data_IF_282121254764
#
_entry.id   IF_282121254764
#
_cell.length_a   1.000
_cell.length_b   1.000
_cell.length_c   1.000
_cell.angle_alpha   90.00
_cell.angle_beta   90.00
_cell.angle_gamma   90.00
#
_symmetry.space_group_name_H-M   'P 1'
#
loop_
_entity.id
_entity.type
_entity.pdbx_description
1 polymer ?
#
# COMPACT_ATOMS: atom_id res chain seq x y z
N UNK A 1 -72.23 5.40 3.94
CA UNK A 1 -71.85 4.35 3.37
C UNK A 1 -70.97 3.80 2.12
N UNK A 2 -70.18 3.10 2.03
CA UNK A 2 -69.53 2.64 1.30
C UNK A 2 -67.64 3.54 1.43
N UNK A 3 -67.13 2.61 2.44
CA UNK A 3 -66.38 1.81 1.84
C UNK A 3 -65.46 2.71 0.37
N UNK A 4 -63.83 2.72 1.21
CA UNK A 4 -62.69 1.83 1.26
C UNK A 4 -62.24 1.01 0.59
N UNK A 5 -61.01 1.28 -0.02
CA UNK A 5 -60.22 0.32 -0.49
C UNK A 5 -58.82 0.67 -1.10
N UNK A 6 -57.64 1.00 -0.41
CA UNK A 6 -56.64 0.60 -0.58
C UNK A 6 -56.31 -0.65 -1.43
N UNK A 7 -55.22 -0.57 -2.00
CA UNK A 7 -54.31 -1.63 -2.62
C UNK A 7 -53.17 -1.48 -1.62
N UNK A 8 -53.05 -2.64 -0.60
CA UNK A 8 -51.46 -2.85 -0.41
C UNK A 8 -51.06 -3.92 -1.75
N UNK A 9 -49.82 -4.14 -1.89
CA UNK A 9 -49.15 -4.92 -2.73
C UNK A 9 -47.66 -5.60 -2.29
N UNK A 10 -46.97 -6.46 -1.82
CA UNK A 10 -46.22 -6.28 -1.39
C UNK A 10 -44.98 -6.80 -2.41
N UNK A 11 -44.08 -6.41 -2.14
CA UNK A 11 -42.49 -7.26 -2.99
C UNK A 11 -41.35 -6.95 -1.99
N UNK A 12 -41.31 -7.85 -1.08
CA UNK A 12 -40.38 -7.95 -0.88
C UNK A 12 -39.34 -8.90 -1.84
N UNK A 13 -38.34 -8.21 -1.97
CA UNK A 13 -37.23 -8.81 -2.89
C UNK A 13 -36.11 -8.69 -2.48
N UNK A 14 -35.74 -10.16 -1.15
CA UNK A 14 -34.61 -10.60 -0.64
C UNK A 14 -33.65 -11.57 -1.40
N UNK A 15 -32.71 -10.55 -2.09
CA UNK A 15 -31.19 -10.45 -2.59
C UNK A 15 -30.65 -10.95 -1.66
N UNK A 16 -30.33 -12.46 -1.53
CA UNK A 16 -29.29 -13.42 -1.20
C UNK A 16 -28.40 -12.92 -1.74
N UNK A 17 -26.88 -12.43 -1.54
CA UNK A 17 -25.90 -11.82 -2.36
C UNK A 17 -25.08 -13.15 -1.21
N UNK A 18 -24.90 -14.19 -1.88
CA UNK A 18 -23.85 -15.20 -1.63
C UNK A 18 -22.39 -14.85 -1.94
N UNK A 19 -21.72 -13.78 -0.73
CA UNK A 19 -20.26 -13.57 -0.65
C UNK A 19 -19.51 -15.03 -0.85
N UNK A 20 -19.32 -15.68 -1.93
CA UNK A 20 -18.15 -16.16 -2.62
C UNK A 20 -17.69 -15.96 -3.90
N UNK A 21 -16.16 -15.96 -3.53
CA UNK A 21 -15.21 -15.87 -4.48
C UNK A 21 -14.94 -14.67 -5.20
N UNK A 22 -13.97 -13.81 -4.64
CA UNK A 22 -12.91 -13.20 -5.55
C UNK A 22 -11.70 -12.94 -5.11
N UNK A 23 -11.16 -13.89 -4.78
CA UNK A 23 -9.91 -14.53 -4.74
C UNK A 23 -9.37 -14.13 -6.02
N UNK A 24 -8.18 -12.71 -6.37
CA UNK A 24 -7.94 -12.91 -7.61
C UNK A 24 -6.61 -14.10 -7.20
N UNK A 25 -6.90 -15.31 -8.37
CA UNK A 25 -5.70 -16.19 -8.49
C UNK A 25 -4.70 -15.44 -9.00
N UNK A 26 -3.52 -14.99 -8.66
CA UNK A 26 -2.56 -14.97 -9.17
C UNK A 26 -1.79 -16.52 -9.11
N UNK A 27 -1.75 -16.95 -10.03
CA UNK A 27 -1.54 -18.33 -10.54
C UNK A 27 -0.01 -18.77 -10.31
N UNK A 28 0.58 -19.50 -9.40
CA UNK A 28 1.68 -20.03 -8.89
C UNK A 28 2.82 -20.00 -10.08
N UNK A 29 2.34 -20.17 -11.28
CA UNK A 29 3.17 -20.51 -12.46
C UNK A 29 4.32 -19.37 -12.98
N UNK A 30 3.85 -18.19 -12.60
CA UNK A 30 4.24 -16.24 -12.91
C UNK A 30 5.43 -16.45 -11.94
N UNK A 31 5.66 -16.64 -10.95
CA UNK A 31 6.44 -16.20 -9.40
C UNK A 31 7.02 -17.29 -10.06
N UNK A 32 7.24 -18.13 -10.14
CA UNK A 32 8.27 -19.42 -10.01
C UNK A 32 9.66 -19.15 -10.91
N UNK A 33 9.31 -17.85 -11.99
CA UNK A 33 10.84 -17.85 -13.11
C UNK A 33 12.12 -16.77 -12.43
N UNK A 34 11.88 -16.17 -11.31
CA UNK A 34 12.32 -15.37 -10.30
C UNK A 34 12.88 -16.23 -9.84
N UNK A 35 12.76 -17.16 -9.12
CA UNK A 35 13.66 -17.93 -7.65
C UNK A 35 14.81 -18.79 -8.34
N UNK A 36 16.30 -19.03 -8.14
CA UNK A 36 17.13 -19.52 -8.41
C UNK A 36 17.63 -20.53 -7.33
N UNK A 37 17.52 -21.85 -7.17
CA UNK A 37 18.18 -22.24 -6.91
C UNK A 37 19.78 -22.83 -6.84
N UNK A 38 20.53 -22.92 -5.81
CA UNK A 38 22.04 -22.29 -5.98
C UNK A 38 22.50 -23.08 -4.81
N UNK A 39 23.77 -24.06 -5.35
CA UNK A 39 24.67 -24.85 -4.29
C UNK A 39 25.74 -23.96 -2.66
N UNK A 40 25.48 -24.06 -2.14
CA UNK A 40 26.24 -23.49 -0.83
C UNK A 40 27.65 -22.53 -1.15
N UNK A 41 28.37 -23.01 -2.36
CA UNK A 41 30.12 -22.88 -2.54
C UNK A 41 29.54 -21.82 -3.37
N UNK A 42 28.69 -21.66 -4.42
CA UNK A 42 28.33 -20.64 -5.08
C UNK A 42 27.53 -19.40 -4.67
N UNK A 43 27.12 -19.70 -3.27
CA UNK A 43 26.41 -18.33 -2.98
C UNK A 43 27.11 -17.11 -2.45
N UNK A 44 27.88 -17.66 -1.61
CA UNK A 44 28.96 -16.46 -0.64
C UNK A 44 29.47 -15.97 -2.01
N UNK A 45 29.72 -16.75 -3.63
CA UNK A 45 30.61 -16.45 -4.97
C UNK A 45 28.95 -15.43 -5.54
N UNK A 46 28.23 -15.41 -5.06
CA UNK A 46 26.43 -15.26 -6.12
C UNK A 46 26.53 -13.53 -5.36
N UNK A 47 26.27 -13.92 -3.75
CA UNK A 47 26.13 -12.53 -3.09
C UNK A 47 27.20 -12.01 -3.74
N UNK A 48 28.38 -11.77 -3.11
CA UNK A 48 29.54 -11.42 -3.58
C UNK A 48 30.16 -10.48 -4.94
N UNK A 49 29.35 -11.25 -6.18
CA UNK A 49 29.50 -11.13 -7.64
C UNK A 49 27.95 -10.28 -8.05
N UNK A 50 27.62 -10.39 -7.20
CA UNK A 50 25.79 -9.58 -7.84
C UNK A 50 26.23 -8.43 -7.48
N UNK A 51 26.49 -8.32 -5.99
CA UNK A 51 26.94 -6.77 -5.09
C UNK A 51 27.84 -5.90 -5.61
N UNK A 52 29.10 -6.66 -6.17
CA UNK A 52 29.98 -6.33 -6.81
C UNK A 52 30.04 -5.58 -8.54
N UNK A 53 29.52 -7.00 -9.05
CA UNK A 53 29.84 -6.52 -10.20
C UNK A 53 28.33 -5.49 -11.39
N UNK A 54 27.37 -6.27 -10.35
CA UNK A 54 26.06 -6.26 -10.68
C UNK A 54 25.54 -4.77 -10.16
N UNK A 55 25.82 -4.42 -9.49
CA UNK A 55 25.55 -3.00 -8.29
C UNK A 55 24.62 -3.45 -7.64
N UNK A 56 23.76 -4.74 -7.70
CA UNK A 56 22.30 -4.65 -7.14
C UNK A 56 22.48 -5.50 -5.71
N UNK A 57 20.76 -5.05 -4.77
CA UNK A 57 21.38 -5.47 -3.69
C UNK A 57 20.99 -7.30 -4.19
N UNK A 58 21.61 -7.78 -3.06
CA UNK A 58 21.29 -9.42 -2.92
C UNK A 58 20.39 -9.99 -2.01
N UNK A 59 19.30 -10.25 -1.80
CA UNK A 59 18.20 -10.66 -0.99
C UNK A 59 18.47 -12.40 -0.88
N UNK A 60 19.00 -13.10 0.13
CA UNK A 60 18.98 -14.45 0.40
C UNK A 60 17.97 -15.10 1.40
N UNK A 61 16.96 -15.37 1.31
CA UNK A 61 16.24 -16.26 2.11
C UNK A 61 16.87 -17.34 2.41
N UNK A 62 17.25 -17.76 3.64
CA UNK A 62 17.65 -18.75 4.21
C UNK A 62 16.43 -19.59 4.98
N UNK A 63 16.18 -20.72 4.52
CA UNK A 63 15.25 -21.87 5.24
C UNK A 63 15.85 -23.20 5.65
N UNK A 64 15.24 -24.02 5.94
CA UNK A 64 15.05 -25.54 6.53
C UNK A 64 13.62 -26.61 6.05
N UNK A 65 14.09 -27.28 4.96
CA UNK A 65 12.42 -27.60 4.34
C UNK A 65 12.05 -27.98 3.06
N UNK A 66 11.13 -27.95 2.23
CA UNK A 66 10.95 -28.09 0.96
C UNK A 66 10.87 -26.98 0.42
N UNK A 67 11.11 -26.51 -0.64
CA UNK A 67 10.84 -25.15 -2.03
C UNK A 67 9.51 -24.75 -1.97
N UNK A 68 8.72 -25.33 -1.22
CA UNK A 68 7.57 -24.52 -1.09
C UNK A 68 7.07 -23.26 0.45
N UNK A 69 8.33 -24.04 0.97
CA UNK A 69 8.56 -23.35 2.51
C UNK A 69 9.15 -21.61 2.27
N UNK A 70 8.78 -21.69 0.83
CA UNK A 70 9.32 -19.61 1.09
C UNK A 70 8.11 -18.96 0.66
N UNK A 71 8.14 -18.08 2.08
CA UNK A 71 6.71 -17.26 1.54
C UNK A 71 6.31 -16.75 0.66
N UNK A 72 4.61 -17.07 0.39
CA UNK A 72 4.34 -15.80 -0.49
C UNK A 72 4.73 -14.64 -0.24
N UNK A 73 4.96 -14.06 0.62
CA UNK A 73 5.46 -12.29 0.90
C UNK A 73 6.77 -12.27 0.15
N UNK A 74 7.79 -13.25 0.39
CA UNK A 74 9.00 -13.00 -0.46
C UNK A 74 8.89 -13.49 -1.54
N UNK A 75 8.09 -13.86 -2.16
CA UNK A 75 7.49 -14.04 -3.81
C UNK A 75 6.94 -12.83 -4.03
N UNK A 76 5.86 -12.64 -3.40
CA UNK A 76 5.08 -11.21 -3.80
C UNK A 76 6.71 -9.95 -4.01
N UNK A 77 7.08 -10.20 -2.79
CA UNK A 77 7.86 -8.79 -2.83
C UNK A 77 9.13 -8.71 -4.07
N UNK A 78 9.73 -10.34 -4.32
CA UNK A 78 10.35 -10.15 -5.22
C UNK A 78 10.11 -10.44 -6.91
N UNK A 79 8.84 -10.12 -6.63
CA UNK A 79 8.15 -10.17 -7.97
C UNK A 79 7.64 -7.99 -8.18
N UNK A 80 8.08 -7.49 -7.52
CA UNK A 80 7.31 -5.98 -7.57
C UNK A 80 8.25 -5.63 -8.45
N UNK A 81 7.78 -4.89 -9.93
CA UNK A 81 8.53 -4.13 -10.52
C UNK A 81 9.37 -3.14 -9.91
N UNK A 82 9.63 -2.66 -8.95
CA UNK A 82 10.49 -1.82 -8.28
C UNK A 82 11.98 -1.55 -7.90
N UNK A 83 11.69 -3.71 -7.63
CA UNK A 83 12.88 -3.87 -7.09
C UNK A 83 13.70 -4.13 -8.26
N UNK A 84 13.14 -5.22 -9.34
CA UNK A 84 13.46 -5.71 -10.74
C UNK A 84 14.98 -5.39 -10.98
N UNK A 85 15.43 -3.92 -11.28
CA UNK A 85 16.59 -2.96 -11.47
C UNK A 85 17.90 -3.47 -10.67
N UNK A 86 17.54 -3.38 -9.54
CA UNK A 86 18.27 -3.25 -8.27
C UNK A 86 18.63 -3.83 -7.15
N UNK A 87 17.18 -4.87 -7.42
CA UNK A 87 17.66 -6.04 -6.61
C UNK A 87 17.62 -7.42 -6.97
N UNK A 88 18.45 -8.70 -6.43
CA UNK A 88 17.84 -9.84 -6.76
C UNK A 88 17.87 -10.85 -5.72
N UNK A 89 16.47 -11.11 -5.70
CA UNK A 89 16.25 -12.21 -4.83
C UNK A 89 16.67 -13.33 -5.45
N UNK A 90 16.89 -14.20 -3.72
CA UNK A 90 17.22 -15.54 -3.94
C UNK A 90 16.45 -16.47 -2.66
N UNK A 91 16.04 -17.73 -2.94
CA UNK A 91 15.89 -18.94 -1.56
C UNK A 91 16.92 -19.80 -2.03
N UNK A 92 17.46 -20.08 -0.63
CA UNK A 92 18.23 -21.24 -0.35
C UNK A 92 17.64 -22.08 0.64
N UNK A 93 17.66 -23.34 0.49
CA UNK A 93 17.29 -24.64 1.04
C UNK A 93 18.64 -25.14 1.81
N UNK A 94 18.39 -25.61 3.03
CA UNK A 94 19.18 -26.19 3.74
C UNK A 94 20.41 -25.71 3.32
N UNK A 95 20.71 -24.52 4.21
CA UNK A 95 22.27 -23.71 3.89
C UNK A 95 23.43 -24.46 4.96
N UNK A 96 24.65 -24.56 4.39
CA UNK A 96 25.38 -25.20 4.79
C UNK A 96 26.16 -24.50 6.30
N UNK A 97 27.26 -25.11 6.85
CA UNK A 97 27.32 -24.78 8.15
C UNK A 97 28.58 -23.39 7.73
N UNK A 98 29.33 -23.34 7.11
CA UNK A 98 30.03 -22.37 6.68
C UNK A 98 29.49 -21.26 6.40
N UNK A 99 27.93 -21.19 5.75
CA UNK A 99 27.25 -19.93 5.02
C UNK A 99 26.44 -19.32 6.09
N UNK A 100 26.29 -19.92 7.04
CA UNK A 100 25.52 -19.71 8.59
C UNK A 100 26.62 -18.94 9.24
N UNK A 101 27.91 -19.78 9.38
CA UNK A 101 29.06 -18.79 10.16
C UNK A 101 29.35 -17.66 9.32
N UNK A 102 29.52 -17.72 8.34
CA UNK A 102 30.23 -16.64 7.74
C UNK A 102 29.10 -15.13 7.89
N UNK A 103 27.76 -15.34 7.58
CA UNK A 103 26.85 -14.54 8.15
C UNK A 103 26.43 -14.48 9.55
N UNK A 104 27.42 -15.23 10.44
CA UNK A 104 26.78 -15.28 12.04
C UNK A 104 24.91 -15.26 12.36
N UNK A 105 24.54 -16.46 10.85
CA UNK A 105 23.06 -16.37 11.13
C UNK A 105 22.61 -16.90 12.69
N UNK A 106 21.88 -16.58 12.95
CA UNK A 106 21.26 -16.84 14.46
C UNK A 106 20.36 -18.06 14.99
N UNK A 107 19.55 -17.74 13.74
CA UNK A 107 18.23 -19.14 13.47
C UNK A 107 17.83 -19.62 12.12
N UNK A 108 17.09 -20.30 11.16
CA UNK A 108 16.43 -20.14 10.47
C UNK A 108 15.38 -20.46 10.73
N UNK A 109 14.13 -20.03 10.07
CA UNK A 109 14.45 -19.40 8.14
C UNK A 109 14.61 -17.75 8.98
N UNK A 110 15.59 -17.13 7.82
CA UNK A 110 15.87 -15.32 8.01
C UNK A 110 16.21 -14.81 6.91
N UNK A 111 15.96 -13.83 6.28
CA UNK A 111 16.41 -12.79 5.46
C UNK A 111 18.11 -12.98 5.68
N UNK A 112 18.85 -12.43 4.86
CA UNK A 112 19.94 -12.06 4.76
C UNK A 112 20.30 -11.30 3.41
N UNK A 113 21.05 -10.13 3.78
CA UNK A 113 21.13 -8.63 2.30
C UNK A 113 22.57 -8.80 2.15
N UNK A 114 23.11 -8.09 1.11
CA UNK A 114 24.54 -8.29 0.57
C UNK A 114 23.82 -7.02 -0.15
N UNK A 115 24.86 -5.83 0.30
CA UNK A 115 24.72 -4.45 -0.26
C UNK A 115 26.09 -4.06 -1.42
N UNK A 116 25.32 -3.55 -2.12
CA UNK A 116 26.64 -2.80 -2.98
C UNK A 116 27.46 -1.78 -2.69
N UNK A 117 29.14 -1.80 -2.83
CA UNK A 117 29.90 -0.86 -2.52
C UNK A 117 28.74 0.52 -2.70
N UNK A 118 28.85 1.64 -1.66
CA UNK A 118 28.50 2.57 -2.09
C UNK A 118 29.74 3.90 -2.63
N UNK A 119 29.90 3.61 -3.91
CA UNK A 119 30.89 5.19 -4.31
C UNK A 119 30.74 5.98 -4.51
N UNK A 120 30.96 7.04 -3.66
CA UNK A 120 31.21 8.85 -4.38
C UNK A 120 30.85 9.07 -2.88
N UNK A 121 30.48 8.58 -1.31
CA UNK A 121 30.33 9.01 -0.70
C UNK A 121 31.42 9.21 0.35
N UNK A 122 32.24 10.55 -0.04
CA UNK A 122 33.75 11.43 0.35
C UNK A 122 33.67 11.10 2.20
N UNK A 123 32.33 10.88 3.08
CA UNK A 123 32.46 10.84 4.44
C UNK A 123 32.73 9.76 4.77
N UNK A 124 32.87 8.56 3.80
CA UNK A 124 33.51 7.08 4.44
C UNK A 124 34.90 6.92 4.04
N UNK A 125 35.70 6.38 5.27
CA UNK A 125 37.00 5.64 4.57
C UNK A 125 36.72 4.72 3.47
N UNK A 126 38.12 4.93 2.64
CA UNK A 126 38.28 3.91 1.71
C UNK A 126 38.18 2.95 1.18
N UNK A 127 38.59 2.27 3.12
CA UNK A 127 38.37 1.00 2.99
C UNK A 127 36.66 0.64 3.23
N UNK A 128 36.06 1.39 3.73
CA UNK A 128 34.10 1.10 3.94
C UNK A 128 33.78 1.50 2.37
N UNK A 129 34.32 2.22 1.70
CA UNK A 129 33.85 2.45 -0.27
C UNK A 129 33.95 0.99 -0.85
N UNK A 130 34.85 0.69 -0.25
CA UNK A 130 35.17 -1.48 -2.00
C UNK A 130 34.53 -2.25 -0.63
N UNK A 131 33.86 -2.50 0.34
CA UNK A 131 33.92 -3.65 1.09
C UNK A 131 31.99 -3.71 0.79
N UNK A 132 31.90 -5.12 0.79
CA UNK A 132 30.24 -5.09 0.30
C UNK A 132 29.57 -5.54 2.17
N UNK A 133 28.88 -4.72 2.31
CA UNK A 133 27.99 -4.80 3.88
C UNK A 133 27.10 -5.89 3.98
N UNK A 134 27.17 -6.55 4.70
CA UNK A 134 25.90 -7.46 5.19
C UNK A 134 24.67 -7.03 5.73
N UNK A 135 23.44 -7.33 5.42
CA UNK A 135 22.61 -7.39 6.43
C UNK A 135 21.72 -8.00 6.58
N UNK A 136 20.83 -8.11 8.10
CA UNK A 136 20.30 -9.26 8.32
C UNK A 136 19.11 -8.57 8.60
N UNK A 137 18.06 -8.68 8.42
CA UNK A 137 16.55 -8.74 8.08
C UNK A 137 15.89 -9.30 9.94
N UNK A 138 15.17 -8.35 10.57
CA UNK A 138 15.20 -9.00 11.82
C UNK A 138 13.59 -9.00 12.02
N UNK A 139 12.98 -8.50 11.22
CA UNK A 139 11.57 -8.28 11.09
C UNK A 139 10.62 -9.61 10.41
N UNK A 140 9.13 -9.89 10.56
CA UNK A 140 8.56 -10.55 10.18
C UNK A 140 8.41 -10.74 8.21
N UNK A 141 9.20 -12.03 8.08
CA UNK A 141 9.09 -11.97 6.72
C UNK A 141 7.63 -12.31 5.63
N UNK A 142 6.88 -12.95 6.97
CA UNK A 142 5.02 -12.65 6.61
C UNK A 142 4.50 -11.76 6.21
N UNK A 143 4.94 -10.64 6.73
CA UNK A 143 3.87 -9.43 7.38
C UNK A 143 4.39 -8.76 5.50
N UNK A 144 3.66 -8.45 4.60
CA UNK A 144 3.91 -8.32 3.38
C UNK A 144 4.50 -6.80 3.60
N UNK A 145 3.44 -5.86 4.51
CA UNK A 145 3.93 -4.46 4.52
C UNK A 145 4.91 -4.08 5.02
N UNK A 146 5.46 -4.92 6.29
CA UNK A 146 6.96 -4.34 6.99
C UNK A 146 8.03 -5.00 5.87
N UNK A 147 7.61 -6.24 5.22
CA UNK A 147 9.31 -6.56 4.85
C UNK A 147 9.03 -5.86 3.38
N UNK A 148 8.04 -5.08 2.59
CA UNK A 148 7.93 -4.65 1.50
C UNK A 148 8.68 -2.72 2.18
N UNK A 149 8.24 -2.04 2.98
CA UNK A 149 8.74 -1.45 3.43
C UNK A 149 10.08 -0.87 3.74
N UNK A 150 10.57 -1.88 4.31
CA UNK A 150 12.21 -2.73 4.81
C UNK A 150 12.85 -2.54 3.39
N UNK A 151 12.98 -3.04 2.72
CA UNK A 151 13.00 -2.57 1.42
C UNK A 151 13.19 -1.60 0.14
N UNK A 152 12.40 -1.23 0.15
CA UNK A 152 11.70 0.26 0.14
C UNK A 152 12.60 1.34 0.63
N UNK A 153 13.34 0.96 2.07
CA UNK A 153 14.13 1.78 2.87
C UNK A 153 15.62 1.38 2.24
N UNK A 154 15.84 0.44 1.91
CA UNK A 154 17.00 -0.36 1.83
C UNK A 154 17.23 0.24 0.23
N UNK A 155 16.58 0.77 -0.83
CA UNK A 155 16.60 0.92 -2.01
C UNK A 155 16.60 2.29 -1.84
N UNK A 156 15.94 2.92 -1.16
CA UNK A 156 16.16 4.68 -1.08
C UNK A 156 17.34 4.81 -0.40
N UNK A 157 17.86 4.32 0.66
CA UNK A 157 19.07 4.59 1.34
C UNK A 157 20.35 3.92 0.63
N UNK A 158 20.33 3.08 -0.60
CA UNK A 158 21.21 2.95 -2.07
C UNK A 158 21.78 3.72 -2.62
N UNK A 159 20.08 4.23 -3.52
CA UNK A 159 20.02 4.53 -4.68
C UNK A 159 19.27 5.66 -4.71
N UNK A 160 19.55 6.90 -3.90
CA UNK A 160 19.17 7.96 -3.64
C UNK A 160 19.03 9.10 -4.98
N UNK A 161 19.58 8.34 -5.81
CA UNK A 161 19.79 9.50 -6.98
C UNK A 161 18.94 8.46 -8.17
N UNK A 162 18.30 7.15 -8.21
CA UNK A 162 17.55 6.29 -8.57
C UNK A 162 16.17 7.22 -8.97
N UNK A 163 15.65 7.85 -8.05
CA UNK A 163 14.83 9.39 -7.95
C UNK A 163 14.88 10.34 -8.94
N UNK A 164 16.47 10.71 -9.32
CA UNK A 164 16.69 11.60 -10.17
C UNK A 164 17.03 11.41 -11.66
N UNK A 165 17.68 9.55 -11.51
CA UNK A 165 18.57 9.62 -12.96
C UNK A 165 17.36 9.37 -14.35
N UNK A 166 16.30 8.89 -13.56
CA UNK A 166 14.92 8.61 -14.65
C UNK A 166 14.29 9.46 -15.21
N UNK A 167 14.43 10.57 -15.03
CA UNK A 167 14.31 11.90 -15.31
C UNK A 167 15.23 12.72 -15.95
N UNK A 168 16.53 12.10 -16.30
CA UNK A 168 17.07 12.80 -17.17
C UNK A 168 18.04 12.30 -18.36
N UNK A 169 17.88 10.69 -18.36
CA UNK A 169 18.03 9.95 -19.84
C UNK A 169 17.37 9.66 -20.63
N UNK A 170 16.87 9.99 -21.29
CA UNK A 170 16.00 9.81 -22.63
C UNK A 170 15.49 11.41 -23.48
N UNK A 171 17.47 11.85 -23.77
CA UNK A 171 17.38 12.30 -24.85
C UNK A 171 17.99 11.46 -26.11
N UNK A 172 17.10 11.32 -26.17
CA UNK A 172 17.32 10.37 -27.92
C UNK A 172 15.83 10.54 -28.80
N UNK A 173 15.92 11.69 -29.60
CA UNK A 173 14.78 12.11 -30.34
C UNK A 173 13.43 11.14 -30.34
N UNK A 174 12.56 12.26 -30.10
CA UNK A 174 11.16 12.72 -30.39
C UNK A 174 9.87 11.57 -29.70
N UNK A 175 9.74 12.34 -28.75
CA UNK A 175 8.00 12.50 -28.31
C UNK A 175 8.05 13.65 -26.99
N UNK A 176 7.60 14.55 -27.31
CA UNK A 176 7.94 15.29 -25.70
C UNK A 176 6.51 15.52 -25.12
N UNK A 177 6.34 14.31 -24.19
CA UNK A 177 5.12 13.99 -23.54
C UNK A 177 4.48 15.18 -22.11
N UNK A 178 3.69 15.67 -22.61
CA UNK A 178 3.39 16.56 -21.81
C UNK A 178 2.58 16.53 -21.00
N UNK A 179 3.38 16.74 -19.48
CA UNK A 179 2.92 15.99 -17.80
C UNK A 179 1.30 17.04 -17.94
N UNK A 180 0.14 16.40 -17.53
CA UNK A 180 -0.82 16.83 -17.61
C UNK A 180 -1.43 17.55 -15.70
N UNK A 181 -1.22 18.64 -16.26
CA UNK A 181 -1.02 19.96 -14.67
C UNK A 181 -2.14 19.11 -13.59
N UNK A 182 -1.44 19.84 -12.92
CA UNK A 182 -2.24 19.79 -11.32
C UNK A 182 -2.88 21.07 -11.19
N UNK A 183 -3.79 20.89 -10.49
CA UNK A 183 -4.44 22.19 -10.00
C UNK A 183 -3.89 22.70 -8.84
N UNK A 184 -3.04 24.08 -9.09
CA UNK A 184 -2.88 24.81 -7.97
C UNK A 184 -3.13 26.18 -7.77
N UNK A 185 -2.98 27.13 -6.69
CA UNK A 185 -3.84 28.44 -6.34
C UNK A 185 -3.29 29.01 -7.57
N UNK A 186 -2.06 29.22 -7.92
CA UNK A 186 -1.65 30.03 -8.98
C UNK A 186 -2.17 29.91 -10.93
N UNK A 187 -2.59 28.22 -10.77
CA UNK A 187 -3.11 28.03 -12.53
C UNK A 187 -4.28 28.46 -12.14
N UNK A 188 -5.41 27.92 -11.07
CA UNK A 188 -6.74 27.71 -11.32
C UNK A 188 -7.18 28.59 -12.31
N UNK A 189 -7.12 30.39 -11.88
CA UNK A 189 -7.33 31.24 -12.22
C UNK A 189 -7.15 31.29 -13.89
N UNK A 190 -6.06 30.69 -14.45
CA UNK A 190 -5.95 31.27 -15.58
C UNK A 190 -6.68 30.04 -16.09
N UNK A 191 -6.64 28.97 -15.88
CA UNK A 191 -7.41 27.69 -16.32
C UNK A 191 -8.96 27.73 -16.29
N UNK A 192 -9.04 27.92 -15.40
CA UNK A 192 -10.95 27.81 -14.99
C UNK A 192 -11.68 29.37 -15.03
N UNK A 193 -10.77 29.83 -14.38
CA UNK A 193 -12.01 31.41 -14.40
C UNK A 193 -11.38 32.64 -15.36
N UNK A 194 -10.16 32.96 -15.71
CA UNK A 194 -10.17 33.44 -16.83
C UNK A 194 -10.51 33.62 -17.69
N UNK A 195 -11.06 31.96 -18.65
CA UNK A 195 -11.19 31.85 -19.78
C UNK A 195 -13.04 31.64 -19.95
N UNK A 196 -13.69 31.87 -20.96
CA UNK A 196 -15.05 31.88 -21.01
C UNK A 196 -15.47 30.15 -21.35
N UNK A 197 -14.70 29.27 -20.89
CA UNK A 197 -15.15 27.78 -21.26
C UNK A 197 -15.28 26.96 -19.87
N UNK A 198 -15.62 25.59 -19.94
CA UNK A 198 -16.05 25.46 -18.55
C UNK A 198 -14.88 24.48 -18.52
N UNK A 199 -14.46 24.18 -17.46
CA UNK A 199 -13.85 23.01 -17.27
C UNK A 199 -13.94 21.93 -16.29
N UNK A 200 -13.60 20.56 -17.21
CA UNK A 200 -13.02 19.73 -16.09
C UNK A 200 -12.17 19.43 -14.78
N UNK A 201 -12.70 19.22 -13.90
CA UNK A 201 -11.71 18.80 -12.80
C UNK A 201 -11.79 17.78 -12.61
N UNK A 202 -10.86 16.96 -12.73
CA UNK A 202 -10.70 15.16 -12.70
C UNK A 202 -9.90 15.17 -10.72
N UNK A 203 -10.74 14.63 -10.08
CA UNK A 203 -10.62 14.71 -8.36
C UNK A 203 -10.07 12.86 -8.23
N UNK A 204 -8.75 12.95 -7.94
CA UNK A 204 -7.89 11.49 -7.85
C UNK A 204 -7.59 11.50 -6.92
N UNK A 205 -7.74 10.11 -5.76
CA UNK A 205 -6.98 10.30 -5.02
C UNK A 205 -5.67 9.99 -5.02
N UNK A 206 -4.86 10.47 -4.50
CA UNK A 206 -3.15 10.46 -4.66
C UNK A 206 -3.02 10.40 -2.79
N UNK A 207 -3.10 8.46 -2.59
CA UNK A 207 -2.44 8.29 -1.36
C UNK A 207 -1.06 8.17 -1.59
N UNK A 208 -0.02 9.22 -0.87
CA UNK A 208 1.20 9.16 -1.01
C UNK A 208 1.45 7.73 -0.63
N UNK A 209 2.73 6.70 -1.08
CA UNK A 209 3.48 5.89 -0.81
C UNK A 209 3.25 4.17 -1.36
N UNK A 210 1.68 4.34 -1.85
CA UNK A 210 1.24 2.88 -2.45
C UNK A 210 1.57 2.79 -4.24
N UNK A 211 2.61 2.01 -4.84
CA UNK A 211 2.71 1.87 -6.10
C UNK A 211 1.65 1.64 -6.82
N UNK A 212 0.72 0.67 -6.53
CA UNK A 212 -0.35 0.23 -7.49
C UNK A 212 -1.27 1.10 -7.66
N UNK A 213 -1.81 2.35 -6.39
CA UNK A 213 -2.02 3.08 -6.59
C UNK A 213 -1.82 4.51 -7.60
N UNK A 214 -0.25 4.70 -7.61
CA UNK A 214 0.68 5.13 -8.51
C UNK A 214 0.69 4.74 -9.90
N UNK A 215 0.58 3.28 -10.38
CA UNK A 215 0.36 3.20 -12.04
C UNK A 215 -1.09 2.85 -12.55
N UNK A 216 -2.32 3.51 -11.94
CA UNK A 216 -4.01 3.65 -11.60
C UNK A 216 -3.88 4.92 -12.07
N UNK A 217 -3.40 5.70 -10.86
CA UNK A 217 -3.18 7.08 -11.12
C UNK A 217 -2.66 7.80 -12.47
N UNK A 218 -1.77 7.34 -12.58
CA UNK A 218 -0.70 7.43 -14.19
C UNK A 218 -1.69 6.75 -15.53
N UNK A 219 -2.10 5.80 -15.08
CA UNK A 219 -3.13 5.59 -16.37
C UNK A 219 -4.59 6.59 -16.41
N UNK A 220 -5.11 6.79 -15.27
CA UNK A 220 -5.90 7.94 -15.26
C UNK A 220 -5.54 9.46 -15.89
N UNK A 221 -4.52 10.05 -15.83
CA UNK A 221 -3.58 10.73 -15.92
C UNK A 221 -3.49 10.74 -17.57
N UNK A 222 -3.07 9.81 -18.23
CA UNK A 222 -3.07 10.09 -19.43
C UNK A 222 -3.76 9.85 -20.27
N UNK A 223 -5.01 9.12 -19.76
CA UNK A 223 -6.69 9.18 -20.31
C UNK A 223 -7.01 10.55 -20.50
N UNK A 224 -6.83 11.29 -19.53
CA UNK A 224 -7.48 12.67 -19.13
C UNK A 224 -6.91 13.76 -20.04
N UNK A 225 -5.37 13.36 -20.05
CA UNK A 225 -4.59 14.13 -21.45
C UNK A 225 -5.25 13.61 -22.53
N UNK A 226 -5.14 12.75 -23.10
CA UNK A 226 -6.08 12.35 -24.32
C UNK A 226 -7.30 12.94 -24.47
N UNK A 227 -7.53 13.10 -23.59
CA UNK A 227 -9.30 13.54 -23.49
C UNK A 227 -8.84 15.05 -23.75
N UNK A 228 -8.05 15.90 -23.08
CA UNK A 228 -7.77 17.50 -23.49
C UNK A 228 -7.46 17.46 -24.47
N UNK A 229 -6.75 16.66 -25.54
CA UNK A 229 -6.13 16.43 -26.96
C UNK A 229 -7.40 16.81 -27.89
N UNK A 230 -8.20 15.27 -27.43
CA UNK A 230 -9.61 15.26 -28.47
C UNK A 230 -10.74 15.99 -27.92
N UNK A 231 -10.75 16.65 -26.76
CA UNK A 231 -12.17 17.62 -26.81
C UNK A 231 -11.87 18.52 -27.71
N UNK A 232 -12.71 19.10 -28.19
CA UNK A 232 -13.10 20.37 -28.65
C UNK A 232 -12.79 21.41 -27.70
N UNK A 233 -12.47 22.69 -27.78
CA UNK A 233 -12.26 23.81 -27.27
C UNK A 233 -13.02 24.53 -25.92
N UNK A 234 -14.23 23.59 -25.90
CA UNK A 234 -15.21 23.65 -24.62
C UNK A 234 -15.03 23.49 -23.34
N UNK A 235 -14.04 22.16 -23.45
CA UNK A 235 -13.80 21.79 -21.79
C UNK A 235 -12.23 21.59 -22.04
N UNK A 236 -11.80 22.66 -20.45
CA UNK A 236 -10.23 22.06 -19.82
C UNK A 236 -10.17 21.35 -19.01
N UNK A 237 -9.56 20.78 -19.39
CA UNK A 237 -9.18 19.16 -18.37
C UNK A 237 -7.95 20.04 -17.48
N UNK A 238 -8.36 19.22 -16.14
CA UNK A 238 -7.17 19.51 -14.93
C UNK A 238 -7.43 18.39 -14.06
N UNK A 239 -6.24 18.05 -13.18
CA UNK A 239 -6.70 17.22 -12.13
C UNK A 239 -6.80 17.47 -10.80
N UNK A 240 -7.07 17.52 -9.96
CA UNK A 240 -6.96 17.91 -8.24
C UNK A 240 -6.90 16.44 -6.95
N UNK A 241 -5.73 16.53 -6.54
CA UNK A 241 -5.52 15.67 -5.24
C UNK A 241 -6.68 15.72 -4.63
N UNK A 242 -7.58 14.93 -4.25
CA UNK A 242 -8.97 14.56 -3.61
C UNK A 242 -8.37 14.57 -2.16
N UNK A 243 -7.37 13.81 -1.62
CA UNK A 243 -6.78 13.74 -0.40
C UNK A 243 -6.13 15.05 0.10
N UNK A 244 -5.23 15.73 -0.92
CA UNK A 244 -4.66 16.93 0.04
C UNK A 244 -6.00 18.01 -0.20
N UNK A 245 -6.93 18.12 -1.20
CA UNK A 245 -7.84 18.98 -1.26
C UNK A 245 -9.56 18.42 -0.81
N UNK A 246 -9.29 17.65 0.16
CA UNK A 246 -10.30 17.11 0.89
C UNK A 246 -11.60 18.13 1.44
N UNK A 247 -11.01 19.45 1.90
CA UNK A 247 -11.89 20.52 2.20
C UNK A 247 -13.01 20.73 1.18
N UNK A 248 -12.30 20.57 -0.35
CA UNK A 248 -13.46 21.00 -1.18
C UNK A 248 -14.41 19.98 -1.93
N UNK A 249 -14.33 18.93 -1.23
CA UNK A 249 -15.52 17.81 -1.68
C UNK A 249 -16.92 18.09 -1.08
N UNK A 250 -16.79 18.66 0.06
CA UNK A 250 -18.01 18.97 0.24
C UNK A 250 -18.80 20.37 -0.42
N UNK A 251 -18.14 20.96 -1.34
CA UNK A 251 -18.54 21.85 -2.02
C UNK A 251 -19.26 21.76 -3.43
N UNK A 252 -18.63 20.01 -3.87
CA UNK A 252 -18.77 19.33 -4.87
C UNK A 252 -20.61 18.62 -4.36
N UNK A 253 -20.67 18.33 -2.91
CA UNK A 253 -21.45 17.13 -2.41
C UNK A 253 -20.66 15.97 -2.47
N UNK A 254 -19.29 15.76 -2.79
CA UNK A 254 -18.57 14.56 -2.71
C UNK A 254 -17.70 14.57 -1.42
N UNK A 255 -17.40 12.88 -1.08
CA UNK A 255 -17.20 11.84 -0.33
C UNK A 255 -15.97 11.37 -0.74
N UNK A 256 -15.13 11.13 0.40
CA UNK A 256 -13.67 10.53 -0.21
C UNK A 256 -14.01 9.49 -0.89
N UNK A 257 -15.22 8.23 -0.50
CA UNK A 257 -15.69 7.12 -1.42
C UNK A 257 -16.10 7.20 -2.79
N UNK A 258 -16.62 8.09 -3.34
CA UNK A 258 -16.82 8.54 -4.43
C UNK A 258 -15.86 8.84 -5.18
N UNK A 259 -14.39 8.56 -4.88
CA UNK A 259 -13.19 9.14 -5.56
C UNK A 259 -12.63 7.49 -6.38
N UNK A 260 -12.05 7.85 -7.52
CA UNK A 260 -12.09 8.92 -8.63
C UNK A 260 -13.30 9.52 -9.18
N UNK A 261 -13.55 10.66 -9.27
CA UNK A 261 -14.88 11.75 -9.96
C UNK A 261 -13.87 12.56 -10.85
N UNK A 262 -15.34 12.95 -11.86
CA UNK A 262 -14.93 13.91 -12.73
C UNK A 262 -15.91 15.26 -11.72
N UNK A 263 -15.64 16.23 -11.75
CA UNK A 263 -16.90 17.36 -11.52
C UNK A 263 -16.27 18.34 -12.98
N UNK A 264 -17.23 19.12 -13.18
CA UNK A 264 -17.90 19.84 -14.28
C UNK A 264 -18.00 21.35 -13.64
N UNK A 265 -17.28 22.33 -13.81
CA UNK A 265 -17.28 23.53 -13.29
C UNK A 265 -17.23 24.59 -14.28
N UNK A 266 -18.26 25.18 -14.16
CA UNK A 266 -18.59 26.38 -14.83
C UNK A 266 -17.65 28.29 -14.55
N UNK A 267 -17.35 28.88 -14.93
CA UNK A 267 -17.58 30.39 -14.34
C UNK A 267 -18.31 31.11 -13.67
N UNK A 268 -20.11 30.72 -14.25
CA UNK A 268 -20.79 31.04 -12.86
C UNK A 268 -20.77 30.63 -11.48
N UNK A 269 -19.80 29.59 -10.93
CA UNK A 269 -20.02 29.21 -9.92
C UNK A 269 -21.19 27.93 -9.90
N UNK A 270 -21.32 27.45 -11.10
CA UNK A 270 -22.39 26.03 -11.33
C UNK A 270 -21.26 25.04 -11.89
N UNK A 271 -21.72 24.27 -11.24
CA UNK A 271 -21.23 22.56 -11.16
C UNK A 271 -21.90 21.18 -11.57
N UNK A 272 -21.37 20.58 -11.95
CA UNK A 272 -22.21 18.91 -11.84
C UNK A 272 -20.59 18.20 -11.38
N UNK A 273 -21.59 16.93 -10.66
CA UNK A 273 -20.62 15.58 -10.54
C UNK A 273 -20.87 14.67 -11.38
N UNK A 274 -19.76 14.06 -11.73
CA UNK A 274 -20.16 12.24 -12.32
C UNK A 274 -20.48 11.27 -11.37
N UNK A 275 -21.32 10.75 -11.79
CA UNK A 275 -22.43 9.61 -10.79
C UNK A 275 -21.96 8.57 -11.56
N UNK A 276 -20.75 7.64 -12.04
CA UNK A 276 -20.61 6.84 -12.62
C UNK A 276 -19.48 5.93 -12.45
N UNK A 277 -18.71 4.85 -13.17
CA UNK A 277 -17.41 4.55 -13.38
C UNK A 277 -16.40 5.77 -13.86
N UNK A 278 -15.30 5.98 -13.04
CA UNK A 278 -14.30 6.38 -14.00
C UNK A 278 -13.61 5.86 -14.96
N UNK A 279 -14.02 5.96 -16.21
CA UNK A 279 -13.56 5.59 -17.15
C UNK A 279 -13.99 6.61 -18.32
N UNK A 280 -12.87 6.89 -19.31
CA UNK A 280 -13.09 6.94 -21.33
C UNK A 280 -14.76 7.14 -21.64
N UNK A 281 -15.36 6.55 -21.50
CA UNK A 281 -16.26 5.72 -22.10
C UNK A 281 -17.16 6.98 -21.10
N UNK A 282 -17.75 6.54 -20.11
CA UNK A 282 -18.35 7.54 -19.20
C UNK A 282 -18.24 9.00 -19.03
N UNK A 283 -17.06 9.62 -18.78
CA UNK A 283 -16.39 10.92 -18.93
C UNK A 283 -16.80 11.86 -20.17
N UNK A 284 -16.85 10.75 -21.59
CA UNK A 284 -17.58 11.39 -22.93
C UNK A 284 -18.71 11.84 -22.31
N UNK A 285 -19.96 10.56 -21.82
CA UNK A 285 -21.05 10.60 -22.00
C UNK A 285 -21.73 11.52 -20.99
N UNK A 286 -20.89 11.80 -20.00
CA UNK A 286 -21.05 13.14 -18.86
C UNK A 286 -20.86 14.22 -19.38
N UNK A 287 -19.93 14.60 -20.20
CA UNK A 287 -19.71 15.62 -20.92
C UNK A 287 -20.99 15.69 -21.99
N UNK A 288 -21.05 15.03 -22.68
CA UNK A 288 -22.48 15.14 -23.80
C UNK A 288 -23.79 15.46 -22.91
N UNK A 289 -24.40 15.01 -22.16
CA UNK A 289 -24.81 14.94 -21.22
C UNK A 289 -25.37 16.67 -20.46
N UNK A 290 -23.96 16.98 -19.81
CA UNK A 290 -23.95 18.50 -19.64
C UNK A 290 -23.93 19.66 -20.32
N UNK A 291 -23.70 19.14 -22.02
CA UNK A 291 -24.21 19.89 -23.13
C UNK A 291 -25.40 19.52 -23.56
N UNK A 292 -26.30 18.85 -23.13
CA UNK A 292 -27.35 18.93 -23.33
C UNK A 292 -27.71 18.00 -23.94
N UNK A 293 -26.67 17.18 -25.10
CA UNK A 293 -26.44 16.48 -26.42
C UNK A 293 -26.96 14.82 -25.90
N UNK A 294 -26.89 14.70 -24.65
CA UNK A 294 -27.22 13.32 -23.90
C UNK A 294 -29.05 13.40 -23.81
N UNK A 295 -29.38 11.51 -23.69
CA UNK A 295 -30.87 11.66 -23.26
C UNK A 295 -30.96 11.78 -21.82
N UNK A 296 -29.70 11.38 -21.24
CA UNK A 296 -29.66 11.98 -19.95
C UNK A 296 -29.42 13.19 -19.49
N UNK A 297 -29.80 14.22 -18.70
CA UNK A 297 -29.82 15.19 -17.95
C UNK A 297 -28.82 15.09 -17.01
N UNK A 298 -27.86 15.48 -17.01
CA UNK A 298 -26.95 15.80 -15.39
C UNK A 298 -27.97 16.94 -14.56
N UNK A 299 -27.78 16.87 -13.27
CA UNK A 299 -28.27 17.56 -12.50
C UNK A 299 -27.01 18.91 -12.47
N UNK A 300 -27.46 20.34 -12.47
CA UNK A 300 -26.02 21.30 -12.39
C UNK A 300 -26.86 22.28 -11.22
N UNK A 301 -25.81 21.78 -10.27
CA UNK A 301 -26.34 22.85 -8.82
C UNK A 301 -25.27 23.97 -9.49
N UNK A 302 -25.82 24.89 -8.17
CA UNK A 302 -24.79 26.40 -7.41
C UNK A 302 -23.65 26.25 -6.32
N UNK A 303 -22.39 25.95 -6.93
CA UNK A 303 -21.50 26.30 -5.29
C UNK A 303 -21.71 27.32 -4.98
N UNK A 304 -21.36 26.62 -3.41
CA UNK A 304 -21.77 28.04 -2.34
C UNK A 304 -20.43 28.90 -2.07
N UNK A 305 -19.55 28.57 -2.15
CA UNK A 305 -18.27 29.58 -2.05
C UNK A 305 -17.63 29.46 -3.44
N UNK A 306 -16.85 30.21 -3.72
CA UNK A 306 -15.73 30.28 -4.97
C UNK A 306 -14.58 29.23 -4.85
N UNK A 307 -14.43 28.48 -5.66
CA UNK A 307 -13.52 27.36 -5.10
C UNK A 307 -11.79 28.19 -5.88
N UNK A 308 -11.69 29.24 -6.50
CA UNK A 308 -10.82 29.79 -6.69
C UNK A 308 -10.16 30.68 -5.20
N UNK A 309 -11.26 30.89 -4.28
CA UNK A 309 -11.10 31.38 -2.90
C UNK A 309 -10.42 30.38 -1.94
N UNK A 310 -10.61 28.97 -2.17
CA UNK A 310 -10.90 27.49 -1.11
C UNK A 310 -9.21 26.97 -1.76
N UNK A 311 -8.84 26.92 -2.69
CA UNK A 311 -7.13 26.62 -3.36
C UNK A 311 -6.45 27.38 -2.78
N UNK A 312 -6.84 29.13 -3.07
CA UNK A 312 -6.03 29.86 -2.65
C UNK A 312 -5.12 29.94 -1.05
N UNK A 313 -6.21 29.44 -0.23
CA UNK A 313 -5.73 29.24 1.50
C UNK A 313 -4.80 28.20 1.71
N UNK A 314 -4.46 26.91 0.67
CA UNK A 314 -4.03 26.03 1.28
C UNK A 314 -3.44 25.67 -0.22
N UNK A 315 -2.13 25.86 -0.64
CA UNK A 315 -1.20 25.21 -1.14
C UNK A 315 -0.97 23.86 -0.70
N UNK A 316 -1.51 22.78 -1.64
CA UNK A 316 -0.72 21.51 -0.89
C UNK A 316 0.59 22.04 -1.66
N UNK A 317 1.43 21.27 -0.19
CA UNK A 317 2.83 21.13 -0.76
C UNK A 317 2.61 20.76 -1.96
N UNK A 318 3.26 21.20 -3.05
CA UNK A 318 3.12 20.77 -4.92
C UNK A 318 3.83 19.13 -4.47
N UNK A 319 2.90 18.30 -4.96
CA UNK A 319 3.84 17.22 -5.36
C UNK A 319 5.14 17.54 -6.62
N UNK A 320 5.89 18.11 -5.82
CA UNK A 320 7.36 17.95 -6.15
C UNK A 320 7.05 16.73 -5.15
N UNK A 321 7.23 15.21 -5.53
CA UNK A 321 8.17 13.96 -4.79
C UNK A 321 9.13 14.28 -3.95
N UNK A 322 8.71 15.55 -3.03
CA UNK A 322 9.67 15.99 -2.21
C UNK A 322 9.46 15.09 -0.75
N UNK A 323 10.54 13.81 -0.19
CA UNK A 323 10.93 13.71 1.05
C UNK A 323 11.15 14.89 1.40
N UNK A 324 10.76 15.23 2.25
CA UNK A 324 10.82 16.13 3.02
C UNK A 324 11.46 15.82 4.63
N UNK A 325 12.56 15.88 4.84
CA UNK A 325 13.39 15.83 6.06
C UNK A 325 12.70 16.47 7.32
N UNK A 326 12.17 15.50 7.89
CA UNK A 326 11.30 16.03 9.59
C UNK A 326 12.93 16.20 10.21
N UNK A 327 13.76 17.18 10.77
CA UNK A 327 14.66 17.18 11.51
C UNK A 327 14.04 17.09 12.35
N UNK A 328 14.52 16.11 13.66
CA UNK A 328 14.56 16.09 15.01
C UNK A 328 13.69 17.43 15.71
N UNK A 329 12.69 16.98 16.81
CA UNK A 329 12.54 17.89 17.78
C UNK A 329 11.31 17.63 18.60
N UNK A 330 10.59 16.36 18.29
CA UNK A 330 9.58 15.98 18.94
C UNK A 330 9.85 14.71 20.10
N UNK A 331 10.21 13.97 20.27
CA UNK A 331 10.93 12.87 20.96
C UNK A 331 11.71 12.76 22.45
N UNK A 332 11.25 13.69 23.28
CA UNK A 332 11.78 13.13 24.61
C UNK A 332 10.59 13.39 25.47
N UNK A 333 9.60 13.34 25.75
CA UNK A 333 8.33 13.63 26.38
C UNK A 333 7.41 11.81 26.30
N UNK A 334 8.00 10.92 26.54
CA UNK A 334 6.84 9.61 26.49
C UNK A 334 7.38 8.35 27.14
N UNK A 335 8.62 7.89 26.65
CA UNK A 335 9.24 6.77 27.13
C UNK A 335 9.07 6.14 28.83
N UNK A 336 8.87 7.10 29.52
CA UNK A 336 8.48 6.90 30.87
C UNK A 336 6.76 5.93 31.04
N UNK A 337 6.16 6.26 30.22
CA UNK A 337 4.65 5.80 30.10
C UNK A 337 4.50 4.71 29.66
N UNK A 338 5.39 4.69 28.39
CA UNK A 338 5.02 2.96 27.97
C UNK A 338 6.04 2.24 28.72
N UNK A 339 6.92 2.43 29.26
CA UNK A 339 7.82 1.22 29.84
C UNK A 339 6.75 0.96 31.49
N UNK A 340 6.15 1.66 32.08
CA UNK A 340 5.27 1.94 32.78
C UNK A 340 3.76 0.40 32.37
N UNK A 341 3.26 0.58 30.93
CA UNK A 341 2.34 0.44 30.85
C UNK A 341 2.92 -1.32 30.29
N UNK A 342 3.84 -1.45 29.67
CA UNK A 342 4.80 -3.04 29.36
C UNK A 342 4.94 -3.38 30.51
N UNK A 343 5.16 -3.22 31.60
CA UNK A 343 5.20 -3.28 32.82
C UNK A 343 4.18 -3.89 33.95
N UNK A 344 3.36 -3.31 33.64
CA UNK A 344 1.68 -3.38 34.09
C UNK A 344 0.99 -4.75 33.48
N UNK A 345 1.07 -5.05 32.09
CA UNK A 345 0.77 -5.85 30.85
C UNK A 345 1.82 -7.53 31.58
N UNK A 346 2.73 -7.25 32.14
CA UNK A 346 3.79 -8.19 31.93
C UNK A 346 3.48 -8.74 33.68
N UNK A 347 2.88 -8.13 34.45
CA UNK A 347 2.69 -8.71 36.13
C UNK A 347 1.48 -9.15 36.11
N UNK A 348 0.36 -8.90 35.43
CA UNK A 348 -0.82 -9.20 35.07
C UNK A 348 -0.62 -10.60 34.39
N UNK A 349 -0.13 -10.74 33.00
CA UNK A 349 -0.07 -12.26 32.69
C UNK A 349 0.45 -13.35 33.74
N UNK A 350 1.70 -12.91 34.25
CA UNK A 350 1.87 -13.58 35.03
C UNK A 350 1.12 -14.09 35.95
N UNK A 351 0.70 -13.28 36.62
CA UNK A 351 -0.58 -13.23 37.32
C UNK A 351 -1.62 -14.46 36.88
N UNK A 352 -2.07 -14.50 35.72
CA UNK A 352 -3.03 -14.88 35.33
C UNK A 352 -2.52 -16.60 35.10
N UNK A 353 -1.27 -16.67 34.57
CA UNK A 353 -0.85 -18.10 34.57
C UNK A 353 -0.69 -19.19 35.93
N UNK A 354 -0.36 -18.01 36.86
CA UNK A 354 -0.06 -18.86 38.55
C UNK A 354 -1.59 -19.37 38.44
N UNK A 355 -2.53 -18.51 38.14
CA UNK A 355 -3.90 -18.91 38.82
C UNK A 355 -4.51 -20.38 38.14
N UNK A 356 -4.32 -20.42 36.74
CA UNK A 356 -4.54 -21.40 36.24
C UNK A 356 -3.74 -22.80 36.52
N UNK A 357 -2.85 -22.57 37.05
CA UNK A 357 -1.53 -23.76 37.10
C UNK A 357 -2.11 -24.08 39.00
N UNK A 358 -2.42 -23.08 39.94
CA UNK A 358 -3.28 -23.42 41.10
C UNK A 358 -4.53 -24.29 40.55
N UNK A 359 -5.28 -23.74 40.00
CA UNK A 359 -6.77 -24.42 39.74
C UNK A 359 -6.99 -25.89 39.00
N UNK A 360 -5.72 -26.15 38.20
CA UNK A 360 -5.41 -27.38 37.60
C UNK A 360 -4.93 -28.48 38.75
N UNK A 361 -4.32 -27.95 39.80
CA UNK A 361 -3.78 -28.78 41.01
C UNK A 361 -5.27 -28.94 41.79
N UNK A 362 -6.03 -27.97 42.19
CA UNK A 362 -7.01 -28.21 42.99
C UNK A 362 -7.98 -29.46 42.13
N UNK A 363 -7.98 -29.60 40.66
CA UNK A 363 -9.20 -30.83 40.09
C UNK A 363 -8.29 -31.44 39.95
N UNK A 364 -7.04 -32.11 40.25
CA UNK A 364 -6.37 -33.06 40.06
C UNK A 364 -6.46 -33.99 41.13
N UNK A 365 -6.58 -32.90 42.24
CA UNK A 365 -6.53 -33.83 43.68
C UNK A 365 -8.34 -34.16 44.21
N UNK A 366 -9.08 -33.23 43.62
CA UNK A 366 -10.55 -33.79 43.79
C UNK A 366 -11.06 -34.82 42.94
N UNK A 367 -10.45 -34.89 41.87
CA UNK A 367 -10.42 -36.43 41.21
C UNK A 367 -10.19 -37.52 41.59
N UNK A 368 -8.92 -37.47 42.21
CA UNK A 368 -8.61 -38.62 43.29
C UNK A 368 -9.39 -38.88 43.96
N UNK A 369 -9.59 -38.28 45.07
CA UNK A 369 -10.80 -38.48 46.24
C UNK A 369 -11.80 -38.85 45.69
N UNK A 370 -12.55 -38.65 45.04
CA UNK A 370 -14.00 -39.32 43.96
C UNK A 370 -13.67 -40.38 43.39
N UNK A 371 -12.83 -41.22 42.97
CA UNK A 371 -12.04 -42.19 42.18
C UNK A 371 -11.94 -43.15 43.40
N UNK A 372 -11.14 -42.60 45.03
CA UNK A 372 -11.21 -43.38 46.11
C UNK A 372 -12.75 -43.76 46.86
N UNK A 373 -13.44 -42.58 46.48
CA UNK A 373 -15.45 -43.72 47.30
C UNK A 373 -15.79 -44.17 46.27
N UNK A 374 -15.56 -44.39 45.25
CA UNK A 374 -16.45 -45.06 44.05
C UNK A 374 -15.71 -46.41 44.22
N UNK A 375 -14.66 -46.97 44.91
CA UNK A 375 -13.99 -48.00 45.00
C UNK A 375 -15.03 -48.87 46.23
N UNK A 376 -15.09 -47.56 47.28
CA UNK A 376 -15.49 -48.66 48.59
C UNK A 376 -17.16 -48.39 48.65
N UNK A 377 -17.80 -47.87 47.79
CA UNK A 377 -19.51 -48.08 48.17
C UNK A 377 -19.22 -49.77 47.02
N UNK A 378 -18.72 -50.00 45.78
CA UNK A 378 -18.67 -51.58 45.05
C UNK A 378 -18.21 -52.79 46.15
N UNK A 379 -17.47 -52.56 47.27
CA UNK A 379 -17.26 -53.97 47.90
C UNK A 379 -18.35 -53.55 49.10
N UNK A 380 -19.64 -53.31 49.38
CA UNK A 380 -20.74 -53.14 50.24
C UNK A 380 -21.98 -54.03 49.60
N UNK A 381 -21.97 -53.85 47.93
CA UNK A 381 -22.72 -54.40 47.13
C UNK A 381 -22.67 -56.31 47.50
N UNK A 382 -21.95 -56.76 47.76
CA UNK A 382 -21.50 -58.22 47.32
C UNK A 382 -21.79 -58.74 48.69
N UNK A 383 -22.01 -58.37 49.62
CA UNK A 383 -22.19 -58.95 50.93
C UNK A 383 -23.98 -58.71 50.98
N UNK A 384 -25.26 -58.75 50.15
CA UNK A 384 -26.34 -59.34 50.74
C UNK A 384 -26.70 -60.71 49.94
#
# INVERSE_FOLDING_TARGET
SGADKTPESALDMQISVESEDIVNVVTDTEIKDSLRDVSDSVISSVILNNAVQMKKVTLVYLFEGEEDDVPLTFRAVSANPIFEKNFEFIALNNPGKTTLQQFQVPRLPIVIGGLPPVTGDASMPPEAQNSIRTMIYQGNVNDYYEFLEYNIGVLNMLFPTISEEQATDEQTSGSESVKFQEVTSSNFYDICESQKGVCAIAILDAELGNEHLNAEHVERLAMLEERNKESSSQFKYMWLNGSCHSYLLPEFDLNPQLLPTVVIYSPGQKYARMISVFNKENIIDFEKSFQGKSKTRVSVYDVKRSIGELIKKIDCPSLEIVQDTQDDESSKLDQSVEDQILKEILEEEEKRKQAILESDEDEEDNLKVTKRKKKKNKKKKHHV
#
